data_IF_739465064394
#
_entry.id   IF_739465064394
#
_cell.length_a   1.000
_cell.length_b   1.000
_cell.length_c   1.000
_cell.angle_alpha   90.00
_cell.angle_beta   90.00
_cell.angle_gamma   90.00
#
_symmetry.space_group_name_H-M   'P 1'
#
loop_
_entity.id
_entity.type
_entity.pdbx_description
1 polymer ?
#
# COMPACT_ATOMS: atom_id res chain seq x y z
N UNK A 1 -15.91 0.43 20.83
CA UNK A 1 -15.22 0.07 19.87
C UNK A 1 -13.53 -0.10 19.93
N UNK A 2 -13.16 -1.34 19.56
CA UNK A 2 -12.37 -2.07 19.49
C UNK A 2 -11.38 -0.93 18.80
N UNK A 3 -9.79 -1.17 18.98
CA UNK A 3 -8.66 -0.13 18.50
C UNK A 3 -8.10 -1.02 17.67
N UNK A 4 -7.02 -0.69 17.09
CA UNK A 4 -6.16 -1.52 16.24
C UNK A 4 -5.10 -2.41 17.30
N UNK A 5 -4.57 -2.01 18.40
CA UNK A 5 -4.05 -2.76 19.77
C UNK A 5 -4.72 -3.62 19.85
N UNK A 6 -6.37 -3.78 19.66
CA UNK A 6 -7.00 -4.92 20.46
C UNK A 6 -7.22 -6.20 19.76
N UNK A 7 -6.10 -5.72 17.82
CA UNK A 7 -6.60 -7.24 17.09
C UNK A 7 -5.35 -7.92 17.28
N UNK A 8 -5.25 -8.83 18.14
CA UNK A 8 -3.83 -9.70 18.51
C UNK A 8 -2.37 -9.83 17.33
N UNK A 9 -3.28 -9.91 16.24
CA UNK A 9 -2.47 -10.23 14.95
C UNK A 9 -1.84 -8.86 14.53
N UNK A 10 -2.05 -7.98 14.56
CA UNK A 10 -1.99 -6.15 14.06
C UNK A 10 -1.44 -6.12 15.55
N UNK A 11 -1.44 -5.90 16.36
CA UNK A 11 -1.14 -5.27 17.99
C UNK A 11 0.43 -6.37 17.92
N UNK A 12 1.06 -7.31 17.55
CA UNK A 12 1.66 -8.22 17.40
C UNK A 12 2.92 -7.49 16.51
N UNK A 13 2.00 -7.34 15.06
CA UNK A 13 2.75 -6.99 13.98
C UNK A 13 3.44 -5.10 14.31
N UNK A 14 2.70 -4.51 14.96
CA UNK A 14 3.08 -2.85 15.33
C UNK A 14 3.89 -3.16 17.16
N UNK A 15 3.74 -4.14 17.51
CA UNK A 15 4.59 -3.94 18.74
C UNK A 15 6.00 -4.40 18.31
N UNK A 16 6.74 -5.57 17.24
CA UNK A 16 7.39 -5.96 16.66
C UNK A 16 8.36 -5.20 16.27
N UNK A 17 8.14 -4.21 15.70
CA UNK A 17 8.69 -3.22 14.88
C UNK A 17 9.68 -2.23 15.61
N UNK A 18 10.56 -2.23 15.21
CA UNK A 18 11.53 -0.57 15.47
C UNK A 18 11.90 0.21 14.34
N UNK A 19 11.98 1.51 14.72
CA UNK A 19 12.54 2.26 13.84
C UNK A 19 14.28 2.71 13.33
N UNK A 20 14.55 1.99 12.58
CA UNK A 20 15.62 2.56 11.90
C UNK A 20 16.62 3.68 11.34
N UNK A 21 17.78 3.07 10.83
CA UNK A 21 18.27 4.41 9.90
C UNK A 21 17.80 5.27 9.23
N UNK A 22 17.49 6.83 9.22
CA UNK A 22 16.85 7.49 7.98
C UNK A 22 17.56 7.11 7.02
N UNK A 23 16.63 6.87 5.57
CA UNK A 23 17.65 6.97 4.03
C UNK A 23 16.96 8.02 3.84
N UNK A 24 17.52 9.21 2.94
CA UNK A 24 17.22 9.89 2.26
C UNK A 24 17.53 9.77 0.46
N UNK A 25 16.63 10.38 -0.34
CA UNK A 25 17.00 11.18 -1.55
C UNK A 25 16.30 12.30 -1.83
N UNK A 26 16.94 13.73 -2.17
CA UNK A 26 15.91 14.41 -2.56
C UNK A 26 14.95 15.31 -1.50
N UNK A 27 13.62 15.04 -1.93
CA UNK A 27 12.88 15.34 -1.04
C UNK A 27 12.04 14.32 -0.11
N UNK A 28 12.72 12.96 -0.22
CA UNK A 28 11.99 11.65 0.10
C UNK A 28 12.97 11.31 1.18
N UNK A 29 12.29 11.17 2.33
CA UNK A 29 13.18 10.45 3.76
C UNK A 29 12.16 9.28 3.79
N UNK A 30 13.38 8.14 4.34
CA UNK A 30 12.72 6.89 4.61
C UNK A 30 12.42 6.50 5.42
N UNK A 31 12.30 6.17 6.97
CA UNK A 31 12.56 5.67 8.08
C UNK A 31 12.28 4.14 8.02
N UNK A 32 13.32 3.02 7.99
CA UNK A 32 12.86 1.75 7.91
C UNK A 32 11.94 0.81 9.18
N UNK A 33 11.34 0.06 9.20
CA UNK A 33 10.63 -0.30 10.23
C UNK A 33 11.31 -1.69 10.31
N UNK A 34 12.36 -1.88 11.42
CA UNK A 34 12.99 -3.14 11.59
C UNK A 34 12.23 -4.26 12.19
N UNK A 35 11.93 -5.66 11.75
CA UNK A 35 10.90 -6.07 12.30
C UNK A 35 11.85 -7.49 12.76
N UNK A 36 11.51 -8.94 14.05
CA UNK A 36 12.35 -9.71 14.06
C UNK A 36 12.04 -10.62 12.79
N UNK A 37 12.88 -11.85 12.57
CA UNK A 37 13.37 -12.85 11.33
C UNK A 37 11.70 -13.38 11.84
N UNK A 38 10.78 -13.58 10.36
CA UNK A 38 9.74 -14.20 10.01
C UNK A 38 9.83 -15.16 9.05
N UNK A 39 9.27 -16.44 9.03
CA UNK A 39 8.94 -16.95 8.04
C UNK A 39 7.91 -16.49 7.02
N UNK A 40 8.98 -16.76 5.70
CA UNK A 40 8.59 -16.35 4.52
C UNK A 40 6.98 -16.69 4.33
N UNK A 41 5.89 -15.81 3.91
CA UNK A 41 4.82 -16.34 3.34
C UNK A 41 4.94 -17.16 1.87
N UNK A 42 4.21 -18.11 1.65
CA UNK A 42 4.24 -18.81 0.02
C UNK A 42 3.48 -18.28 -0.64
N UNK A 43 3.57 -16.89 -0.42
CA UNK A 43 3.03 -15.71 -1.68
C UNK A 43 4.00 -15.58 -2.86
N UNK A 44 3.43 -15.08 -3.71
CA UNK A 44 3.44 -14.49 -5.02
C UNK A 44 3.43 -13.12 -5.28
N UNK A 45 4.38 -12.52 -5.37
CA UNK A 45 4.12 -10.93 -5.51
C UNK A 45 3.58 -10.62 -7.42
N UNK A 46 3.09 -9.72 -7.54
CA UNK A 46 2.73 -9.44 -9.04
C UNK A 46 3.78 -9.04 -10.00
N UNK A 47 4.77 -8.74 -9.09
CA UNK A 47 6.25 -8.98 -10.31
C UNK A 47 6.89 -10.09 -10.34
N UNK A 48 6.75 -10.98 -9.92
CA UNK A 48 7.37 -12.65 -9.84
C UNK A 48 6.17 -13.40 -10.17
N UNK A 49 4.59 -13.07 -10.36
CA UNK A 49 3.46 -14.02 -11.57
C UNK A 49 3.86 -14.29 -12.56
N UNK A 50 4.86 -13.67 -13.90
CA UNK A 50 5.03 -13.53 -15.06
C UNK A 50 3.71 -13.98 -15.41
N UNK A 51 3.50 -15.04 -16.33
CA UNK A 51 2.29 -15.76 -17.01
C UNK A 51 1.48 -16.25 -16.04
N UNK A 52 1.78 -16.33 -14.75
CA UNK A 52 0.84 -17.22 -13.67
C UNK A 52 -0.03 -16.56 -13.36
N UNK A 53 -0.25 -14.75 -13.64
CA UNK A 53 -1.07 -14.22 -13.40
C UNK A 53 -1.70 -13.48 -15.23
N UNK A 54 -2.86 -13.32 -15.02
CA UNK A 54 -3.03 -12.47 -15.88
C UNK A 54 -4.65 -11.35 -15.14
N UNK A 55 -3.76 -10.44 -15.76
CA UNK A 55 -5.01 -8.59 -15.25
C UNK A 55 -5.46 -8.51 -16.10
N UNK A 56 -6.89 -7.86 -16.83
CA UNK A 56 -7.02 -7.65 -17.53
C UNK A 56 -8.07 -6.16 -17.15
N UNK A 57 -8.50 -5.27 -17.62
CA UNK A 57 -9.45 -4.29 -17.29
C UNK A 57 -10.41 -4.80 -17.43
N UNK A 58 -11.89 -4.82 -16.54
CA UNK A 58 -13.51 -5.03 -17.02
C UNK A 58 -14.22 -3.61 -17.73
N UNK A 59 -14.80 -4.06 -18.52
CA UNK A 59 -15.59 -3.07 -19.70
C UNK A 59 -16.54 -1.98 -18.46
N UNK A 60 -17.28 -1.37 -19.02
CA UNK A 60 -17.99 -0.41 -18.23
C UNK A 60 -19.45 -0.47 -18.03
N UNK A 61 -19.72 -2.03 -17.89
CA UNK A 61 -20.99 -2.80 -18.06
C UNK A 61 -21.26 -2.24 -15.95
N UNK A 62 -21.53 -1.34 -15.27
CA UNK A 62 -22.39 -1.46 -14.57
C UNK A 62 -21.76 -1.16 -12.99
N UNK A 63 -20.43 -1.63 -12.68
CA UNK A 63 -19.59 -1.69 -11.33
C UNK A 63 -18.51 -0.87 -11.41
N UNK A 64 -17.78 -0.18 -12.36
CA UNK A 64 -17.01 0.62 -11.79
C UNK A 64 -15.42 0.41 -12.46
N UNK A 65 -14.26 1.07 -12.34
CA UNK A 65 -13.32 0.85 -12.44
C UNK A 65 -12.78 -0.85 -11.92
N UNK A 66 -12.79 -1.86 -12.12
CA UNK A 66 -12.59 -2.83 -11.91
C UNK A 66 -11.73 -3.89 -12.76
N UNK A 67 -10.49 -4.70 -12.23
CA UNK A 67 -9.45 -5.47 -12.71
C UNK A 67 -10.17 -6.70 -12.45
N UNK A 68 -10.20 -8.08 -13.84
CA UNK A 68 -10.10 -9.06 -13.92
C UNK A 68 -8.78 -9.73 -13.23
N UNK A 69 -8.64 -10.52 -12.41
CA UNK A 69 -7.41 -11.11 -12.05
C UNK A 69 -8.10 -12.50 -12.14
N UNK A 70 -6.79 -13.51 -12.47
CA UNK A 70 -6.83 -14.93 -12.64
C UNK A 70 -5.48 -15.18 -12.16
N UNK A 71 -5.74 -16.18 -10.99
CA UNK A 71 -4.11 -16.33 -10.79
C UNK A 71 -4.09 -17.79 -10.91
N UNK A 72 -3.12 -18.45 -11.82
CA UNK A 72 -3.08 -19.85 -12.67
C UNK A 72 -2.30 -20.40 -12.06
N UNK A 73 -1.44 -19.55 -11.15
CA UNK A 73 -0.36 -20.75 -10.78
C UNK A 73 -0.96 -21.53 -8.98
N UNK A 74 0.05 -22.02 -8.63
CA UNK A 74 -0.26 -22.82 -7.59
C UNK A 74 -0.31 -22.12 -6.36
N UNK A 75 0.32 -21.23 -6.07
CA UNK A 75 0.33 -19.81 -4.71
C UNK A 75 -0.74 -19.03 -4.74
N UNK A 76 -0.70 -18.30 -3.79
CA UNK A 76 -1.82 -17.33 -3.70
C UNK A 76 -0.64 -15.95 -4.23
N UNK A 77 -1.45 -15.20 -4.95
CA UNK A 77 -1.12 -13.94 -5.68
C UNK A 77 -1.46 -12.44 -4.87
N UNK A 78 -0.10 -11.99 -3.93
CA UNK A 78 -0.57 -10.62 -3.57
C UNK A 78 -0.26 -9.80 -4.12
N UNK A 79 -1.82 -8.84 -4.40
CA UNK A 79 -1.08 -7.79 -5.45
C UNK A 79 -1.90 -6.47 -4.52
N UNK A 80 -0.46 -5.52 -4.27
CA UNK A 80 -0.38 -5.00 -3.17
C UNK A 80 -1.36 -3.48 -3.58
N UNK A 81 -2.01 -2.77 -2.26
CA UNK A 81 -2.44 -1.16 -2.90
C UNK A 81 -1.01 -0.35 -3.25
N UNK A 82 -1.60 0.30 -4.35
CA UNK A 82 -0.59 1.10 -4.46
C UNK A 82 0.33 0.75 -5.93
N UNK A 83 0.14 -0.40 -6.14
CA UNK A 83 0.98 -1.22 -7.41
C UNK A 83 0.24 -0.82 -8.41
N UNK A 84 0.98 -0.58 -9.83
CA UNK A 84 0.77 0.01 -10.87
C UNK A 84 0.56 -1.12 -11.77
N UNK A 85 -1.15 -1.67 -12.28
CA UNK A 85 -1.27 -2.36 -13.55
C UNK A 85 -1.05 -1.68 -14.99
N UNK A 86 -0.19 -1.15 -15.60
CA UNK A 86 0.25 -0.99 -17.24
C UNK A 86 -0.79 -1.27 -18.34
N UNK A 87 -1.02 -0.96 -19.05
CA UNK A 87 -1.76 -1.45 -20.29
C UNK A 87 -2.20 0.05 -21.07
N UNK A 88 -3.24 -0.11 -22.00
CA UNK A 88 -4.10 0.67 -22.71
C UNK A 88 -4.82 1.40 -22.04
N UNK A 89 -5.56 0.97 -20.46
CA UNK A 89 -5.78 1.84 -19.77
C UNK A 89 -5.39 1.34 -18.52
N UNK A 90 -4.66 1.67 -17.91
CA UNK A 90 -3.50 1.72 -16.83
C UNK A 90 -4.79 2.18 -15.48
N UNK A 91 -4.32 1.33 -14.51
CA UNK A 91 -5.19 1.28 -13.18
C UNK A 91 -4.33 0.80 -12.35
N UNK A 92 -4.26 1.74 -11.17
CA UNK A 92 -3.76 1.38 -9.41
C UNK A 92 -4.36 0.50 -9.34
N UNK A 93 -3.91 -0.32 -8.27
CA UNK A 93 -4.90 -1.14 -6.95
C UNK A 93 -4.76 0.06 -5.58
N UNK A 94 -5.85 -0.28 -5.75
CA UNK A 94 -6.60 0.27 -4.70
C UNK A 94 -6.97 0.38 -3.37
N UNK A 95 -6.45 -1.34 -3.22
CA UNK A 95 -6.77 -2.38 -1.90
C UNK A 95 -5.53 -3.31 -2.37
N UNK A 96 -4.92 -3.71 -0.84
CA UNK A 96 -4.20 -5.12 -0.54
C UNK A 96 -5.34 -6.55 -1.30
N UNK A 97 -5.03 -7.35 -1.92
CA UNK A 97 -5.88 -8.29 -2.38
C UNK A 97 -4.95 -9.36 -2.02
N UNK A 98 -5.01 -10.73 -1.43
CA UNK A 98 -4.13 -11.89 -1.57
C UNK A 98 -5.47 -13.10 -2.81
N UNK A 99 -5.00 -13.30 -3.83
CA UNK A 99 -5.89 -13.83 -4.52
C UNK A 99 -5.21 -15.44 -4.36
N UNK A 100 -6.37 -15.73 -4.23
CA UNK A 100 -6.08 -17.49 -4.00
C UNK A 100 -5.55 -18.35 -5.01
N UNK A 101 -5.21 -19.73 -4.95
CA UNK A 101 -4.67 -20.19 -6.44
C UNK A 101 -5.50 -20.87 -7.08
N UNK A 102 -5.11 -20.83 -8.04
CA UNK A 102 -5.68 -21.31 -9.23
C UNK A 102 -7.61 -20.62 -9.08
N UNK A 103 -7.55 -19.61 -9.16
CA UNK A 103 -8.75 -19.11 -8.72
C UNK A 103 -8.98 -17.59 -9.45
N UNK A 104 -9.91 -16.99 -10.21
CA UNK A 104 -10.00 -15.43 -10.56
C UNK A 104 -11.49 -14.84 -9.91
N UNK A 105 -10.93 -13.51 -9.84
CA UNK A 105 -12.12 -12.68 -9.38
C UNK A 105 -11.62 -10.86 -9.94
N UNK A 106 -13.30 -10.10 -9.91
CA UNK A 106 -12.81 -9.31 -9.79
C UNK A 106 -12.51 -8.25 -9.00
N UNK A 107 -11.24 -7.69 -8.70
CA UNK A 107 -10.42 -6.50 -7.79
C UNK A 107 -11.38 -4.97 -8.06
N UNK A 108 -10.85 -4.18 -7.45
CA UNK A 108 -11.92 -2.55 -7.25
C UNK A 108 -9.92 -1.88 -7.54
N UNK A 109 -10.21 -1.38 -8.45
CA UNK A 109 -8.91 -0.41 -8.90
C UNK A 109 -9.45 1.01 -9.36
N UNK A 110 -8.21 1.92 -9.14
CA UNK A 110 -8.63 3.34 -9.96
C UNK A 110 -7.92 3.98 -10.99
N UNK A 111 -9.02 4.51 -12.02
CA UNK A 111 -8.25 4.95 -13.11
C UNK A 111 -7.46 6.34 -13.30
N UNK A 112 -6.11 6.14 -14.34
CA UNK A 112 -5.57 6.97 -13.60
C UNK A 112 -5.57 8.01 -14.97
N UNK A 113 -6.48 7.88 -15.83
CA UNK A 113 -6.63 8.56 -16.83
C UNK A 113 -7.07 10.22 -16.43
N UNK A 114 -6.99 11.54 -17.04
CA UNK A 114 -7.12 12.81 -16.35
C UNK A 114 -9.21 13.36 -17.09
N UNK A 115 -9.73 13.34 -16.28
CA UNK A 115 -10.99 13.53 -16.46
C UNK A 115 -12.12 12.29 -15.76
N UNK A 116 -11.45 11.36 -15.62
CA UNK A 116 -12.13 9.93 -15.50
C UNK A 116 -12.25 9.83 -14.12
N UNK A 117 -11.69 10.47 -13.23
CA UNK A 117 -11.06 10.66 -11.81
C UNK A 117 -12.21 10.60 -10.84
N UNK A 118 -12.85 9.30 -10.74
CA UNK A 118 -14.04 9.51 -9.59
C UNK A 118 -13.78 9.83 -8.15
N UNK A 119 -13.17 10.95 -7.75
CA UNK A 119 -12.86 11.53 -6.17
C UNK A 119 -14.51 10.78 -5.40
N UNK A 120 -14.47 9.70 -4.85
CA UNK A 120 -15.64 9.05 -4.01
C UNK A 120 -15.43 9.38 -2.79
N UNK A 121 -15.46 11.26 -2.72
CA UNK A 121 -15.14 11.55 -1.42
C UNK A 121 -16.62 11.30 -1.04
N UNK A 122 -16.83 9.93 0.04
CA UNK A 122 -17.90 10.19 1.12
C UNK A 122 -17.34 9.52 2.13
N UNK A 123 -17.55 9.99 3.31
CA UNK A 123 -17.18 9.80 4.57
C UNK A 123 -18.00 8.35 4.73
N UNK A 124 -17.56 7.66 5.92
CA UNK A 124 -17.69 6.65 6.27
C UNK A 124 -19.17 6.97 6.85
N UNK A 125 -20.15 5.57 5.78
CA UNK A 125 -21.22 5.42 5.68
C UNK A 125 -21.47 3.99 6.39
N UNK A 126 -21.52 3.99 7.71
CA UNK A 126 -22.19 2.32 8.22
C UNK A 126 -23.14 1.84 7.46
N UNK A 127 -22.96 0.97 6.69
CA UNK A 127 -23.44 0.02 5.96
C UNK A 127 -23.68 0.67 4.54
N UNK A 128 -22.79 1.04 3.94
CA UNK A 128 -22.43 0.90 2.52
C UNK A 128 -20.96 0.12 2.14
N UNK A 129 -21.25 -1.09 1.44
CA UNK A 129 -20.28 -1.97 1.03
C UNK A 129 -19.62 -1.28 0.19
N UNK A 130 -18.40 0.04 0.25
CA UNK A 130 -17.90 0.59 -0.65
C UNK A 130 -16.33 0.58 0.15
N UNK A 131 -15.20 0.65 -0.81
CA UNK A 131 -13.88 0.66 -0.76
C UNK A 131 -13.38 2.18 -0.87
N UNK A 132 -13.70 3.07 -0.93
CA UNK A 132 -13.29 4.42 -0.99
C UNK A 132 -12.57 5.05 -0.12
N UNK A 133 -12.01 4.42 0.90
CA UNK A 133 -11.28 5.17 2.04
C UNK A 133 -9.60 5.46 1.73
N UNK A 134 -9.23 4.26 1.44
CA UNK A 134 -7.88 4.14 1.23
C UNK A 134 -7.20 4.27 0.14
N UNK A 135 -7.66 4.68 -1.14
CA UNK A 135 -7.74 5.06 -2.25
C UNK A 135 -7.18 6.84 -2.42
N UNK A 136 -7.91 7.76 -1.22
CA UNK A 136 -7.72 9.14 -1.46
C UNK A 136 -6.42 9.52 -1.27
N UNK A 137 -6.04 9.18 -0.53
CA UNK A 137 -4.38 9.91 0.00
C UNK A 137 -3.32 9.46 -0.95
N UNK A 138 -3.67 7.96 -1.56
CA UNK A 138 -2.27 7.63 -2.21
C UNK A 138 -2.29 8.27 -3.19
N UNK A 139 -3.50 7.74 -4.23
CA UNK A 139 -4.05 8.42 -5.47
C UNK A 139 -3.84 10.22 -5.55
N UNK A 140 -4.34 10.63 -4.52
CA UNK A 140 -3.82 12.16 -4.88
C UNK A 140 -2.05 12.84 -4.68
N UNK A 141 -1.61 11.77 -4.16
CA UNK A 141 0.62 11.66 -4.51
C UNK A 141 0.80 11.06 -5.48
N UNK A 142 -0.12 10.34 -6.63
CA UNK A 142 0.01 10.06 -8.02
C UNK A 142 0.21 10.74 -8.80
N UNK A 143 -1.31 11.61 -8.65
CA UNK A 143 -2.15 12.33 -9.42
C UNK A 143 -1.67 13.63 -10.10
N UNK A 144 -0.18 14.26 -8.66
CA UNK A 144 -0.16 15.17 -9.50
C UNK A 144 1.06 15.10 -10.47
N UNK A 145 1.38 14.19 -11.32
CA UNK A 145 2.08 13.51 -12.40
C UNK A 145 1.60 13.23 -13.46
N UNK A 146 1.67 14.45 -14.72
CA UNK A 146 0.90 14.11 -15.73
C UNK A 146 1.03 12.75 -16.62
N UNK A 147 0.24 12.65 -17.22
CA UNK A 147 0.59 11.50 -18.75
C UNK A 147 1.35 11.99 -19.30
N UNK A 148 2.34 10.52 -20.24
CA UNK A 148 2.35 9.30 -20.07
C UNK A 148 3.16 8.86 -19.29
N UNK A 149 3.21 8.10 -18.15
CA UNK A 149 4.22 8.07 -17.07
C UNK A 149 5.21 6.66 -17.34
N UNK A 150 4.89 6.24 -18.66
CA UNK A 150 5.40 4.79 -18.92
C UNK A 150 6.99 4.53 -19.38
N UNK A 151 7.76 6.09 -19.35
CA UNK A 151 8.61 5.92 -20.84
C UNK A 151 9.86 6.97 -19.98
N UNK A 152 9.40 7.58 -19.22
CA UNK A 152 10.67 8.51 -18.66
C UNK A 152 10.75 8.10 -16.85
N UNK A 153 9.99 7.57 -16.50
CA UNK A 153 10.39 7.86 -15.01
C UNK A 153 11.17 6.90 -14.44
N UNK A 154 11.34 5.27 -14.71
CA UNK A 154 12.06 4.25 -14.34
C UNK A 154 13.20 4.49 -14.07
N UNK A 155 14.02 5.68 -15.18
CA UNK A 155 15.44 6.29 -15.42
C UNK A 155 15.62 7.51 -14.47
N UNK A 156 14.75 8.62 -14.30
CA UNK A 156 14.69 9.65 -13.45
C UNK A 156 14.59 8.96 -11.77
N UNK A 157 14.11 7.95 -11.58
CA UNK A 157 13.70 7.42 -10.22
C UNK A 157 15.51 6.47 -9.82
N UNK A 158 15.61 6.10 -11.12
CA UNK A 158 16.44 4.82 -10.46
C UNK A 158 17.61 5.37 -9.52
N UNK A 159 17.46 6.56 -9.49
CA UNK A 159 19.16 6.87 -8.20
C UNK A 159 17.82 6.87 -6.50
N UNK A 160 17.01 7.45 -6.81
CA UNK A 160 15.64 7.28 -5.85
C UNK A 160 15.42 5.88 -5.30
N UNK A 161 15.76 4.41 -6.38
CA UNK A 161 15.16 3.13 -6.33
C UNK A 161 17.00 2.58 -5.13
N UNK A 162 18.03 3.08 -5.62
CA UNK A 162 18.65 2.84 -5.09
C UNK A 162 19.14 3.47 -3.57
N UNK A 163 18.97 4.43 -3.27
CA UNK A 163 19.59 5.25 -2.06
C UNK A 163 17.95 4.79 -1.06
N UNK A 164 16.85 4.12 -1.23
CA UNK A 164 16.01 4.07 -0.78
C UNK A 164 15.82 2.46 -0.66
N UNK A 165 17.03 1.46 -1.31
CA UNK A 165 16.72 0.42 -1.30
C UNK A 165 16.67 -0.06 0.15
N UNK A 166 15.87 -1.74 0.34
CA UNK A 166 15.68 -1.99 1.69
C UNK A 166 17.11 -2.41 2.52
N UNK A 167 16.76 -2.79 3.64
CA UNK A 167 17.88 -2.92 4.38
C UNK A 167 17.67 -4.20 5.04
N UNK A 168 18.57 -5.46 5.91
CA UNK A 168 18.18 -6.12 6.34
C UNK A 168 17.67 -6.25 7.93
N UNK A 169 16.73 -7.00 7.75
CA UNK A 169 15.57 -7.17 8.46
C UNK A 169 13.96 -6.38 8.68
N UNK A 170 14.15 -5.27 7.84
CA UNK A 170 13.14 -4.06 6.92
C UNK A 170 11.76 -5.03 6.70
N UNK A 171 10.97 -4.77 7.65
CA UNK A 171 9.59 -5.18 7.22
C UNK A 171 8.80 -4.35 6.61
N UNK A 172 8.83 -2.94 6.89
CA UNK A 172 8.33 -1.98 6.62
C UNK A 172 8.85 -0.47 6.57
N UNK A 173 8.05 0.76 6.94
CA UNK A 173 8.57 2.16 6.13
C UNK A 173 7.61 3.32 6.97
N UNK A 174 8.20 4.03 7.46
CA UNK A 174 7.79 5.52 7.38
C UNK A 174 8.24 6.02 6.81
N UNK A 175 7.76 6.46 5.71
CA UNK A 175 7.62 7.72 4.29
C UNK A 175 7.51 9.27 4.77
N UNK A 176 8.08 10.24 4.72
CA UNK A 176 8.16 11.44 4.65
C UNK A 176 8.55 12.13 3.36
N UNK A 177 7.59 13.29 2.96
CA UNK A 177 8.07 13.85 1.93
C UNK A 177 7.95 15.48 2.08
N UNK A 178 8.83 16.18 1.94
CA UNK A 178 9.40 17.44 2.02
C UNK A 178 9.15 17.53 3.81
N UNK A 179 9.33 16.56 4.75
CA UNK A 179 9.68 16.88 6.03
C UNK A 179 8.20 16.54 6.66
N UNK A 180 7.20 16.37 5.79
CA UNK A 180 5.70 16.22 6.00
C UNK A 180 5.46 14.35 6.36
N UNK A 181 4.70 13.77 6.91
CA UNK A 181 4.61 12.71 7.14
C UNK A 181 3.98 12.07 5.88
N UNK A 182 4.26 11.17 4.92
CA UNK A 182 3.08 10.82 3.54
C UNK A 182 2.20 9.33 4.29
N UNK A 183 3.02 8.48 4.68
CA UNK A 183 3.04 6.86 4.92
C UNK A 183 3.44 6.10 5.66
N UNK A 184 3.50 5.28 6.31
CA UNK A 184 3.31 3.99 6.47
C UNK A 184 3.46 2.75 5.87
N UNK A 185 4.21 2.14 5.83
CA UNK A 185 3.86 0.20 5.44
C UNK A 185 4.78 -0.85 6.43
N UNK A 186 3.71 -1.69 6.41
CA UNK A 186 4.31 -2.92 7.14
C UNK A 186 3.79 -4.40 6.00
N UNK A 187 4.51 -5.18 6.01
CA UNK A 187 4.83 -6.29 5.45
C UNK A 187 4.79 -7.32 5.99
N UNK A 188 3.94 -8.90 5.71
CA UNK A 188 4.24 -10.00 6.35
C UNK A 188 6.10 -10.27 7.00
N UNK A 189 6.71 -10.00 6.27
CA UNK A 189 8.30 -10.43 6.13
C UNK A 189 8.84 -9.62 5.64
N UNK A 190 10.35 -9.71 5.89
CA UNK A 190 11.84 -9.08 5.44
C UNK A 190 11.62 -8.95 3.70
N UNK A 191 11.80 -10.85 3.57
CA UNK A 191 12.00 -11.21 2.11
C UNK A 191 10.43 -10.11 1.55
N UNK A 192 9.63 -10.51 1.65
CA UNK A 192 8.09 -10.27 0.76
C UNK A 192 8.27 -8.59 0.59
N UNK A 193 8.78 -8.15 1.75
CA UNK A 193 9.08 -6.42 1.73
C UNK A 193 10.02 -5.77 0.83
N UNK A 194 11.72 -6.57 0.83
CA UNK A 194 12.29 -6.72 -0.18
C UNK A 194 12.21 -6.51 -1.35
N UNK A 195 11.13 -7.82 -1.81
CA UNK A 195 10.26 -7.49 -3.23
C UNK A 195 9.75 -6.61 -3.46
N UNK A 196 8.69 -6.59 -2.85
CA UNK A 196 7.72 -5.05 -3.13
C UNK A 196 7.98 -3.58 -2.64
N UNK A 197 8.96 -3.68 -1.99
CA UNK A 197 9.34 -1.95 -1.68
C UNK A 197 9.22 -1.32 -2.75
N UNK A 198 10.26 -1.47 -3.67
CA UNK A 198 10.32 0.13 -4.90
C UNK A 198 8.87 0.06 -5.30
N UNK A 199 7.75 -0.80 -5.95
CA UNK A 199 6.21 -0.78 -6.10
C UNK A 199 5.58 0.64 -5.35
N UNK A 200 5.61 -0.44 -4.09
CA UNK A 200 5.00 0.39 -2.85
C UNK A 200 5.65 2.01 -2.99
N UNK A 201 6.70 2.39 -2.88
CA UNK A 201 7.77 3.35 -2.97
C UNK A 201 7.55 4.80 -4.09
N UNK A 202 7.32 3.83 -5.00
CA UNK A 202 7.02 4.56 -6.18
C UNK A 202 6.03 5.83 -6.06
N UNK A 203 5.34 5.94 -5.42
CA UNK A 203 3.84 7.07 -5.29
C UNK A 203 4.74 8.23 -4.49
N UNK A 204 5.55 7.61 -3.03
CA UNK A 204 6.32 8.57 -2.63
C UNK A 204 7.31 9.52 -3.40
N UNK A 205 8.27 8.58 -4.28
CA UNK A 205 9.09 9.30 -4.73
C UNK A 205 8.39 9.98 -6.28
N UNK A 206 7.55 9.78 -6.48
CA UNK A 206 6.89 10.70 -7.49
C UNK A 206 5.90 12.07 -6.56
N UNK A 207 5.56 11.69 -5.49
CA UNK A 207 5.20 13.06 -4.43
C UNK A 207 6.53 13.68 -4.27
N UNK A 208 8.02 13.55 -4.00
CA UNK A 208 9.09 14.10 -3.74
C UNK A 208 9.38 14.71 -4.88
N UNK A 209 9.70 14.16 -6.08
CA UNK A 209 10.56 14.39 -7.27
C UNK A 209 10.13 16.32 -7.76
N UNK A 210 9.05 16.96 -7.69
CA UNK A 210 8.81 18.46 -8.09
C UNK A 210 8.86 18.77 -6.53
N UNK A 211 9.05 18.52 -4.97
CA UNK A 211 9.58 19.31 -4.00
C UNK A 211 10.54 19.48 -3.59
N UNK A 212 10.78 20.96 -3.06
CA UNK A 212 11.90 21.03 -2.39
C UNK A 212 12.15 20.21 -0.64
N UNK A 213 13.27 19.93 -0.44
CA UNK A 213 13.93 18.96 0.58
C UNK A 213 13.20 20.11 2.03
N UNK A 214 12.94 19.47 3.26
CA UNK A 214 12.63 20.18 4.15
C UNK A 214 13.02 19.51 5.47
N UNK A 215 12.86 20.33 6.35
CA UNK A 215 13.11 19.58 7.90
C UNK A 215 12.16 19.21 8.49
N UNK A 216 12.31 18.07 9.18
CA UNK A 216 10.96 17.02 9.85
C UNK A 216 10.21 18.19 10.50
N UNK A 217 8.93 18.36 10.40
CA UNK A 217 7.74 18.88 10.74
C UNK A 217 6.78 17.97 11.42
N UNK A 218 6.73 16.67 10.86
CA UNK A 218 6.03 15.42 11.77
C UNK A 218 6.23 14.69 12.67
N UNK A 219 5.24 13.98 13.20
CA UNK A 219 5.55 13.02 14.37
C UNK A 219 6.43 12.12 13.70
N UNK A 220 7.23 11.71 14.95
CA UNK A 220 8.03 10.22 14.70
C UNK A 220 7.70 9.37 14.56
N UNK A 221 8.50 8.44 13.92
CA UNK A 221 7.70 7.05 13.67
C UNK A 221 7.35 6.16 14.68
N UNK A 222 7.54 6.48 16.42
CA UNK A 222 7.28 5.71 16.76
C UNK A 222 5.87 6.70 17.89
N UNK A 223 5.56 7.76 17.37
CA UNK A 223 4.70 8.76 17.93
C UNK A 223 3.61 8.10 16.86
N UNK A 224 3.84 7.70 15.37
CA UNK A 224 3.04 7.59 14.27
C UNK A 224 2.21 5.87 14.86
N UNK A 225 3.30 4.67 15.31
CA UNK A 225 2.90 3.61 15.19
C UNK A 225 2.14 3.59 16.97
N UNK A 226 2.24 4.30 18.05
CA UNK A 226 1.31 4.70 19.09
C UNK A 226 -0.04 5.00 18.66
N UNK A 227 0.35 6.37 17.80
CA UNK A 227 -1.07 6.88 17.33
C UNK A 227 -2.00 6.02 16.15
N UNK A 228 -1.45 5.11 15.42
CA UNK A 228 -2.08 3.98 15.00
C UNK A 228 -2.87 3.06 15.60
N UNK A 229 -2.00 2.28 16.74
CA UNK A 229 -2.19 1.92 17.74
C UNK A 229 -3.35 2.03 18.34
N UNK A 230 -3.73 2.79 18.66
CA UNK A 230 -5.03 3.76 19.39
C UNK A 230 -6.46 3.85 18.60
N UNK A 231 -6.28 3.65 17.21
CA UNK A 231 -7.31 4.17 15.87
C UNK A 231 -8.33 3.18 16.66
N UNK A 232 -9.77 3.60 16.40
CA UNK A 232 -10.91 2.26 15.99
C UNK A 232 -10.70 1.90 14.99
N UNK A 233 -10.84 0.46 15.25
CA UNK A 233 -10.54 -0.55 13.96
C UNK A 233 -12.47 -0.99 13.71
N UNK A 234 -12.00 -1.27 12.37
CA UNK A 234 -13.40 -2.05 12.08
C UNK A 234 -12.60 -3.33 10.75
N UNK A 235 -13.57 -4.52 11.29
CA UNK A 235 -12.93 -5.82 10.22
C UNK A 235 -14.11 -4.95 9.10
N UNK A 236 -13.68 -5.62 7.95
CA UNK A 236 -14.29 -5.83 6.71
C UNK A 236 -14.46 -6.85 5.87
N UNK A 237 -15.03 -7.76 4.60
CA UNK A 237 -14.76 -8.85 4.51
C UNK A 237 -13.40 -8.13 3.18
N UNK A 238 -12.71 -9.10 3.05
CA UNK A 238 -11.95 -8.84 1.71
C UNK A 238 -12.34 -9.10 0.52
N UNK A 239 -11.62 -8.58 -0.52
CA UNK A 239 -12.36 -9.46 -1.75
C UNK A 239 -11.68 -10.67 -2.39
N UNK A 240 -10.78 -10.79 -1.64
CA UNK A 240 -9.29 -12.59 -1.77
C UNK A 240 -9.70 -12.84 -0.52
N UNK A 241 -8.85 -13.56 0.11
CA UNK A 241 -8.44 -14.28 0.92
C UNK A 241 -8.08 -13.04 2.27
N UNK A 242 -8.21 -13.70 3.55
CA UNK A 242 -8.22 -13.27 4.89
C UNK A 242 -9.72 -11.90 5.20
N UNK A 243 -9.05 -11.12 6.01
CA UNK A 243 -10.05 -10.21 6.48
C UNK A 243 -9.70 -8.95 6.30
N UNK A 244 -10.03 -8.15 6.00
CA UNK A 244 -9.40 -6.27 6.06
C UNK A 244 -9.55 -5.62 7.26
N UNK A 245 -9.05 -5.26 7.88
CA UNK A 245 -9.33 -4.26 9.16
C UNK A 245 -8.98 -2.92 8.74
N UNK A 246 -9.74 -1.88 8.77
CA UNK A 246 -10.31 -0.84 8.42
C UNK A 246 -10.13 -0.01 9.54
N UNK A 247 -9.37 1.98 9.67
CA UNK A 247 -9.62 2.37 10.74
C UNK A 247 -9.54 3.52 10.14
N UNK A 248 -9.89 4.39 10.79
CA UNK A 248 -10.21 6.09 10.86
C UNK A 248 -10.02 6.92 12.25
N UNK A 249 -9.31 7.62 12.62
CA UNK A 249 -9.01 8.04 13.71
C UNK A 249 -8.89 9.83 13.36
N UNK A 250 -9.22 10.75 14.13
CA UNK A 250 -8.87 12.03 14.37
C UNK A 250 -7.01 12.52 12.92
N UNK A 251 -6.58 12.07 12.95
CA UNK A 251 -5.47 12.73 12.24
C UNK A 251 -4.58 11.53 11.43
N UNK A 252 -5.21 10.00 11.16
CA UNK A 252 -5.17 9.15 10.61
C UNK A 252 -5.73 8.23 10.13
N UNK A 253 -5.57 8.20 8.82
CA UNK A 253 -6.70 6.35 8.54
C UNK A 253 -5.58 5.46 7.56
N UNK A 254 -6.36 4.77 7.20
CA UNK A 254 -5.52 2.91 6.69
C UNK A 254 -6.82 2.11 7.02
N UNK A 255 -5.58 0.63 6.37
CA UNK A 255 -6.11 -0.91 6.53
C UNK A 255 -5.18 -1.73 6.44
N UNK A 256 -5.60 -2.85 7.32
CA UNK A 256 -4.57 -3.79 6.85
C UNK A 256 -5.43 -5.18 6.19
N UNK A 257 -4.90 -6.16 5.68
CA UNK A 257 -4.85 -7.23 5.09
C UNK A 257 -4.74 -8.09 6.29
N UNK A 258 -5.19 -8.78 6.70
CA UNK A 258 -5.29 -10.34 7.91
C UNK A 258 -5.58 -11.34 7.11
N UNK A 259 -4.25 -12.40 6.74
CA UNK A 259 -4.63 -13.61 5.84
C UNK A 259 -3.19 -14.18 6.62
N UNK A 260 -3.89 -15.80 6.86
CA UNK A 260 -3.10 -16.99 7.19
C UNK A 260 -2.29 -16.70 8.55
N UNK A 261 -2.82 -15.99 9.49
CA UNK A 261 -2.79 -15.88 10.47
C UNK A 261 -1.52 -14.67 10.82
N UNK A 262 -1.41 -13.48 9.50
CA UNK A 262 -0.45 -12.66 10.03
C UNK A 262 -1.02 -11.37 8.94
N UNK A 263 -0.24 -10.37 9.27
CA UNK A 263 -0.77 -8.94 8.69
C UNK A 263 0.06 -8.81 7.49
N UNK A 264 -0.65 -9.51 5.92
CA UNK A 264 -0.35 -9.55 4.90
C UNK A 264 0.71 -8.07 4.65
N UNK A 265 -0.47 -7.31 4.43
CA UNK A 265 0.18 -5.49 4.35
C UNK A 265 -0.41 -4.67 5.80
N UNK A 266 -0.34 -3.58 5.93
CA UNK A 266 -0.67 -2.84 6.78
C UNK A 266 -0.09 -1.33 6.61
N UNK A 267 -1.16 -0.90 6.39
CA UNK A 267 -0.93 0.99 5.69
C UNK A 267 -1.76 1.78 6.40
N UNK A 268 -0.89 2.96 6.39
CA UNK A 268 -1.36 4.36 7.13
C UNK A 268 -0.69 5.39 6.85
N UNK A 269 -1.60 6.58 6.60
CA UNK A 269 -1.28 7.90 6.42
C UNK A 269 -2.26 9.04 7.27
N UNK A 270 -1.94 10.20 6.97
CA UNK A 270 -2.65 11.19 7.53
C UNK A 270 -3.62 11.54 6.59
N UNK A 271 -4.68 12.15 7.45
CA UNK A 271 -5.56 12.47 6.89
C UNK A 271 -5.84 14.20 7.15
#
# INVERSE_FOLDING_TARGET
MPRVADVGILAKALGSVSPGKPQTHEALTVIPLLGPAQVEPEWVTMAEAGNRARITTVGEAGHGSGLQVANLGDLPLALLDGELVDGPQSRLLNTTVLVASRSELIIPACHLEEGRWRYYDRQFAPGREGFDFVCINRIRRVIRVTPPFHVRYESELAPARDALAPVPGQVGAVAYVAGLWAGLELLASPALFARAWWHLCLGYAGEAYWRTPARPQAPSPSRILRMLARCPVVPAPAVGLGVEHRWSGARLAGAALVAEGRAAHLMAFPI
#
